data_IF_285051093648
#
_entry.id   IF_285051093648
#
_cell.length_a   1.000
_cell.length_b   1.000
_cell.length_c   1.000
_cell.angle_alpha   90.00
_cell.angle_beta   90.00
_cell.angle_gamma   90.00
#
_symmetry.space_group_name_H-M   'P 1'
#
loop_
_entity.id
_entity.type
_entity.pdbx_description
1 polymer ?
#
# COMPACT_ATOMS: atom_id res chain seq x y z
N UNK A 1 -28.46 -1.75 12.74
CA UNK A 1 -27.34 -1.18 13.74
C UNK A 1 -26.02 -1.55 13.52
N UNK A 2 -24.75 -0.87 12.68
CA UNK A 2 -23.31 -1.15 12.32
C UNK A 2 -22.91 -0.90 13.79
N UNK A 3 -22.95 -2.07 13.88
CA UNK A 3 -21.59 -1.76 16.00
C UNK A 3 -20.57 -1.73 14.76
N UNK A 4 -20.20 -0.67 14.78
CA UNK A 4 -18.36 -0.08 14.60
C UNK A 4 -17.50 -0.59 15.46
N UNK A 5 -16.76 -1.98 15.48
CA UNK A 5 -16.24 -2.58 16.15
C UNK A 5 -14.48 -1.69 15.84
N UNK A 6 -14.38 -1.08 16.62
CA UNK A 6 -13.03 -0.56 17.21
C UNK A 6 -12.36 -1.71 17.27
N UNK A 7 -11.27 -1.88 15.94
CA UNK A 7 -10.33 -2.94 15.85
C UNK A 7 -8.67 -2.88 16.66
N UNK A 8 -8.84 -1.14 16.34
CA UNK A 8 -7.33 -0.87 16.62
C UNK A 8 -7.81 0.39 17.74
N UNK A 9 -7.30 0.45 18.68
CA UNK A 9 -7.46 1.71 20.01
C UNK A 9 -6.87 2.92 19.37
N UNK A 10 -7.22 4.39 18.78
CA UNK A 10 -6.93 5.11 18.37
C UNK A 10 -7.63 6.64 18.92
N UNK A 11 -6.89 8.30 18.81
CA UNK A 11 -7.16 8.84 19.27
C UNK A 11 -7.09 10.30 18.60
N UNK A 12 -7.53 11.40 19.14
CA UNK A 12 -7.14 12.29 18.29
C UNK A 12 -5.80 12.86 18.63
N UNK A 13 -4.67 13.37 17.85
CA UNK A 13 -3.57 14.08 18.07
C UNK A 13 -3.40 14.58 17.05
N UNK A 14 -2.42 15.29 16.62
CA UNK A 14 -1.49 15.99 15.70
C UNK A 14 0.03 15.34 15.34
N UNK A 15 0.43 14.74 13.97
CA UNK A 15 1.51 14.25 13.37
C UNK A 15 1.87 15.34 12.46
N UNK A 16 2.72 15.69 11.70
CA UNK A 16 3.25 16.37 10.49
C UNK A 16 2.44 17.68 10.44
N UNK A 17 2.17 18.54 11.17
CA UNK A 17 0.72 19.96 11.44
C UNK A 17 -0.54 19.05 10.87
N UNK A 18 -0.65 18.42 10.83
CA UNK A 18 -2.11 17.54 10.64
C UNK A 18 -2.72 17.17 11.57
N UNK A 19 -3.97 17.40 12.18
CA UNK A 19 -5.26 16.67 13.01
C UNK A 19 -5.45 15.29 12.49
N UNK A 20 -4.97 14.04 13.10
CA UNK A 20 -5.10 12.93 12.59
C UNK A 20 -6.09 12.17 13.60
N UNK A 21 -6.25 11.19 13.35
CA UNK A 21 -6.04 10.00 14.17
C UNK A 21 -4.87 9.27 14.56
N UNK A 22 -4.12 9.12 15.67
CA UNK A 22 -3.06 8.17 15.99
C UNK A 22 -3.25 7.03 16.55
N UNK A 23 -2.65 5.81 17.00
CA UNK A 23 -2.65 4.83 17.80
C UNK A 23 -1.57 5.43 18.55
N UNK A 24 -1.44 4.33 19.86
CA UNK A 24 -0.90 4.01 20.89
C UNK A 24 0.14 2.86 20.94
N UNK A 25 1.38 3.15 20.43
CA UNK A 25 1.83 1.92 20.39
C UNK A 25 2.00 0.46 21.33
N UNK A 26 1.66 1.14 22.46
CA UNK A 26 1.60 0.18 23.81
C UNK A 26 0.42 -0.30 23.84
N UNK A 27 -0.91 0.24 23.55
CA UNK A 27 -1.99 0.00 23.36
C UNK A 27 -2.07 -0.78 22.41
N UNK A 28 -1.59 -0.72 21.39
CA UNK A 28 -1.99 -1.34 19.73
C UNK A 28 -0.94 -2.59 20.59
N UNK A 29 0.20 -2.50 21.50
CA UNK A 29 1.04 -4.19 21.60
C UNK A 29 0.00 -4.59 22.26
N UNK A 30 -0.18 -4.49 23.47
CA UNK A 30 -1.45 -5.17 24.23
C UNK A 30 -2.42 -5.24 23.43
N UNK A 31 -3.30 -5.13 22.59
CA UNK A 31 -4.69 -5.47 21.80
C UNK A 31 -3.98 -6.38 20.99
N UNK A 32 -3.12 -6.80 20.48
CA UNK A 32 -2.31 -7.33 19.27
C UNK A 32 -2.06 -8.92 20.28
N UNK A 33 -1.84 -8.64 21.62
CA UNK A 33 -1.50 -9.77 22.08
C UNK A 33 0.19 -10.34 21.85
N UNK A 34 0.91 -9.06 21.24
CA UNK A 34 2.12 -9.83 20.96
C UNK A 34 3.20 -10.45 22.41
N UNK A 35 3.83 -11.42 22.17
CA UNK A 35 4.57 -11.74 23.69
C UNK A 35 5.98 -11.40 23.60
N UNK A 36 6.60 -10.75 22.75
CA UNK A 36 8.09 -10.22 22.54
C UNK A 36 7.19 -8.70 23.86
N UNK A 37 8.65 -8.09 24.26
CA UNK A 37 8.55 -6.91 24.85
C UNK A 37 8.15 -6.10 24.27
N UNK A 38 7.91 -4.72 25.09
CA UNK A 38 7.39 -3.65 23.88
C UNK A 38 8.54 -3.15 23.11
N UNK A 39 9.81 -2.69 23.90
CA UNK A 39 10.78 -1.95 23.47
C UNK A 39 11.59 -2.80 22.44
N UNK A 40 11.56 -4.34 22.33
CA UNK A 40 12.24 -4.85 21.53
C UNK A 40 11.28 -5.60 20.15
N UNK A 41 10.31 -5.54 20.48
CA UNK A 41 8.94 -5.77 19.32
C UNK A 41 8.70 -4.13 18.60
N UNK A 42 8.71 -3.09 18.78
CA UNK A 42 8.62 -1.64 18.43
C UNK A 42 9.55 -1.53 18.13
N UNK A 43 10.61 -1.32 18.49
CA UNK A 43 12.15 -0.89 18.09
C UNK A 43 12.37 -1.99 16.31
N UNK A 44 12.48 -3.16 16.51
CA UNK A 44 12.64 -4.02 15.38
C UNK A 44 11.36 -4.01 14.14
N UNK A 45 10.60 -3.57 15.18
CA UNK A 45 9.06 -3.28 13.85
C UNK A 45 9.32 -1.99 12.51
N UNK A 46 9.98 -0.63 13.40
CA UNK A 46 10.48 -0.04 13.05
C UNK A 46 11.38 -0.41 12.05
N UNK A 47 12.70 -0.83 12.51
CA UNK A 47 13.76 -0.78 11.85
C UNK A 47 13.35 -1.89 10.38
N UNK A 48 12.83 -2.56 10.77
CA UNK A 48 12.30 -4.00 9.58
C UNK A 48 11.34 -3.51 8.07
N UNK A 49 10.79 -2.30 9.01
CA UNK A 49 9.46 -2.12 7.58
C UNK A 49 10.37 -0.22 7.43
N UNK A 50 11.11 0.03 8.28
CA UNK A 50 11.51 1.39 7.86
C UNK A 50 10.79 2.28 7.96
N UNK A 51 9.83 2.50 8.94
CA UNK A 51 9.06 3.41 9.50
C UNK A 51 9.64 5.02 9.94
N UNK A 52 9.51 6.25 9.58
CA UNK A 52 10.10 7.23 9.68
C UNK A 52 9.47 8.34 10.73
N UNK A 53 10.53 8.69 11.80
CA UNK A 53 9.87 9.73 13.06
C UNK A 53 9.67 10.95 12.32
N UNK A 54 8.61 11.53 12.66
CA UNK A 54 7.80 12.83 12.14
C UNK A 54 6.55 12.22 10.90
N UNK A 55 7.10 11.28 10.28
CA UNK A 55 6.29 10.94 9.56
C UNK A 55 5.05 9.68 9.65
N UNK A 56 5.84 9.02 10.42
CA UNK A 56 4.66 7.20 10.46
C UNK A 56 4.87 7.16 11.90
N UNK A 57 5.45 7.92 12.88
CA UNK A 57 5.28 8.02 14.31
C UNK A 57 5.83 9.26 15.07
N UNK A 58 5.74 9.24 16.28
CA UNK A 58 6.55 10.20 16.80
C UNK A 58 6.57 9.38 18.20
N UNK A 59 8.31 9.96 18.99
CA UNK A 59 8.31 9.32 20.25
C UNK A 59 7.68 10.46 21.31
N UNK A 60 7.38 9.51 22.37
CA UNK A 60 6.76 10.14 23.94
C UNK A 60 7.38 9.60 24.72
N UNK A 61 8.04 10.62 25.43
CA UNK A 61 8.85 10.29 27.05
C UNK A 61 7.76 10.43 28.25
N UNK A 62 7.38 9.24 28.68
CA UNK A 62 6.53 9.22 30.08
C UNK A 62 7.24 10.15 31.58
N UNK A 63 6.57 10.82 32.06
CA UNK A 63 7.22 11.19 33.24
C UNK A 63 7.43 10.40 34.21
N UNK A 64 9.30 10.49 34.74
CA UNK A 64 9.74 9.53 35.76
C UNK A 64 10.14 10.23 36.69
N UNK A 65 9.34 9.72 37.95
CA UNK A 65 9.52 10.09 39.25
C UNK A 65 10.61 9.19 39.82
N UNK A 66 11.98 9.30 39.09
CA UNK A 66 13.10 9.08 39.30
C UNK A 66 14.17 7.72 38.94
N UNK A 67 13.25 7.43 37.67
CA UNK A 67 14.25 6.42 37.12
C UNK A 67 14.03 7.13 35.43
N UNK A 68 14.65 6.05 34.78
CA UNK A 68 14.96 6.34 33.32
C UNK A 68 13.39 6.40 32.37
N UNK A 69 13.10 7.52 31.67
CA UNK A 69 11.43 7.77 31.26
C UNK A 69 11.41 6.75 30.04
N UNK A 70 10.44 5.66 30.45
CA UNK A 70 9.61 5.15 29.26
C UNK A 70 9.74 5.68 27.84
N UNK A 71 9.95 5.31 27.26
CA UNK A 71 10.00 5.22 25.64
C UNK A 71 8.16 5.05 25.17
N UNK A 72 7.79 5.96 24.65
CA UNK A 72 6.69 5.21 24.04
C UNK A 72 6.42 5.90 22.56
N UNK A 73 5.54 5.29 21.97
CA UNK A 73 5.04 6.03 20.46
C UNK A 73 3.59 6.34 20.12
N UNK A 74 3.40 7.45 19.28
CA UNK A 74 1.91 7.52 18.59
C UNK A 74 2.49 7.70 17.24
N UNK A 75 1.48 6.60 17.09
CA UNK A 75 1.78 5.88 15.21
C UNK A 75 0.60 6.46 14.88
N UNK A 76 0.75 7.04 13.22
CA UNK A 76 -0.13 6.87 12.49
C UNK A 76 -0.71 5.66 12.09
N UNK A 77 -2.16 5.89 11.68
CA UNK A 77 -3.25 5.14 11.59
C UNK A 77 -2.39 3.88 10.58
N UNK A 78 -1.99 4.49 9.80
CA UNK A 78 -1.86 3.63 8.67
C UNK A 78 -0.27 2.54 8.85
N UNK A 79 0.57 3.59 9.80
CA UNK A 79 1.81 2.38 10.52
C UNK A 79 1.32 1.70 11.34
N UNK A 80 -0.10 1.76 11.79
CA UNK A 80 -0.82 0.84 12.94
C UNK A 80 -1.81 -0.10 12.17
N UNK A 81 -2.19 0.45 11.25
CA UNK A 81 -2.73 -1.05 10.41
C UNK A 81 -1.81 -1.64 9.67
N UNK A 82 -0.49 -1.70 9.39
CA UNK A 82 0.35 -2.15 9.05
C UNK A 82 1.15 -3.45 9.86
N UNK A 83 1.81 -2.88 10.66
CA UNK A 83 1.96 -3.21 12.34
C UNK A 83 0.98 -4.84 12.60
N UNK A 84 -0.63 -4.12 12.59
CA UNK A 84 -1.44 -5.06 12.60
C UNK A 84 -1.90 -6.19 11.84
N UNK A 85 -1.34 -5.55 10.29
CA UNK A 85 -1.71 -6.52 9.43
C UNK A 85 -0.22 -7.24 9.34
N UNK A 86 0.87 -7.35 9.49
CA UNK A 86 1.71 -8.29 9.62
C UNK A 86 1.83 -9.21 10.86
N UNK A 87 1.59 -8.96 11.69
CA UNK A 87 1.39 -9.64 13.02
C UNK A 87 0.89 -11.51 12.68
N UNK A 88 1.93 -12.37 12.82
CA UNK A 88 1.30 -13.68 12.85
C UNK A 88 0.58 -14.59 14.09
N UNK A 89 -0.60 -13.75 14.74
CA UNK A 89 -1.74 -14.42 15.53
C UNK A 89 -2.99 -14.32 15.20
N UNK A 90 -3.98 -14.60 16.56
CA UNK A 90 -5.20 -14.29 16.26
C UNK A 90 -5.72 -13.19 15.93
N UNK A 91 -5.06 -11.91 16.99
CA UNK A 91 -5.82 -10.87 16.52
C UNK A 91 -5.36 -10.27 14.78
N UNK A 92 -4.02 -10.22 14.72
CA UNK A 92 -3.69 -9.99 13.13
C UNK A 92 -4.51 -10.30 12.19
N UNK A 93 -5.32 -12.31 12.41
CA UNK A 93 -6.01 -12.68 11.45
C UNK A 93 -6.98 -12.30 11.36
N UNK A 94 -7.71 -11.61 12.64
CA UNK A 94 -9.10 -10.94 12.37
C UNK A 94 -8.99 -9.60 11.53
N UNK A 95 -8.00 -8.93 12.42
CA UNK A 95 -8.24 -7.73 11.49
C UNK A 95 -7.84 -7.49 10.10
N UNK A 96 -6.33 -8.72 9.28
CA UNK A 96 -6.82 -8.81 8.33
C UNK A 96 -8.20 -9.14 7.31
N UNK A 97 -9.03 -10.09 8.17
CA UNK A 97 -10.19 -10.59 7.65
C UNK A 97 -11.42 -9.41 7.68
N UNK A 98 -11.01 -8.35 8.93
CA UNK A 98 -12.17 -7.45 8.40
C UNK A 98 -11.69 -6.54 7.27
N UNK A 99 -10.47 -5.93 7.26
CA UNK A 99 -9.85 -5.28 6.30
C UNK A 99 -10.10 -5.58 5.24
N UNK A 100 -10.08 -7.31 4.74
CA UNK A 100 -10.72 -7.88 3.43
C UNK A 100 -12.34 -7.33 3.17
N UNK A 101 -12.79 -7.47 4.76
CA UNK A 101 -14.58 -7.55 4.08
C UNK A 101 -14.89 -5.94 3.89
N UNK A 102 -13.91 -4.99 4.64
CA UNK A 102 -14.58 -3.77 4.25
C UNK A 102 -13.75 -3.40 2.93
N UNK A 103 -12.76 -3.70 2.36
CA UNK A 103 -12.70 -3.33 1.12
C UNK A 103 -13.46 -4.35 0.03
N UNK A 104 -13.91 -5.23 0.39
CA UNK A 104 -15.05 -5.87 -0.39
C UNK A 104 -16.05 -5.10 -0.47
N UNK A 105 -16.84 -4.37 0.55
CA UNK A 105 -18.16 -3.40 1.10
C UNK A 105 -17.70 -2.71 -0.18
N UNK A 106 -16.57 -1.85 0.11
CA UNK A 106 -16.39 -0.45 -0.28
C UNK A 106 -16.21 -0.56 -1.81
N UNK A 107 -15.79 -2.46 -2.42
CA UNK A 107 -15.65 -1.93 -3.88
C UNK A 107 -16.89 -2.58 -4.70
N UNK A 108 -17.87 -3.36 -3.82
CA UNK A 108 -19.35 -3.53 -4.33
C UNK A 108 -20.30 -2.32 -4.09
N UNK A 109 -20.05 -1.46 -3.23
CA UNK A 109 -20.93 -0.07 -2.98
C UNK A 109 -20.53 0.97 -4.24
N UNK A 110 -19.11 0.85 -5.11
CA UNK A 110 -18.68 1.82 -5.77
C UNK A 110 -19.12 1.26 -7.66
N UNK A 111 -20.06 0.03 -7.29
CA UNK A 111 -20.07 -0.84 -8.63
C UNK A 111 -19.29 -1.88 -8.94
N UNK A 112 -18.33 -1.81 -8.18
CA UNK A 112 -16.85 -2.82 -9.33
C UNK A 112 -17.27 -4.24 -8.91
N UNK A 113 -17.31 -5.04 -9.49
CA UNK A 113 -17.67 -6.30 -9.15
C UNK A 113 -16.60 -7.28 -9.22
N UNK A 114 -16.19 -8.11 -7.90
CA UNK A 114 -15.06 -8.61 -7.88
C UNK A 114 -14.74 -9.27 -9.33
N UNK A 115 -13.66 -9.37 -9.68
CA UNK A 115 -13.03 -10.36 -10.95
C UNK A 115 -12.62 -11.79 -10.09
N UNK A 116 -12.66 -12.76 -10.34
CA UNK A 116 -12.45 -14.19 -9.64
C UNK A 116 -10.52 -13.73 -9.91
N UNK A 117 -10.38 -14.49 -9.12
CA UNK A 117 -8.15 -14.82 -9.35
C UNK A 117 -7.88 -15.12 -10.77
N UNK A 118 -8.66 -15.54 -11.34
CA UNK A 118 -8.55 -16.39 -12.82
C UNK A 118 -8.78 -15.06 -13.87
N UNK A 119 -10.13 -14.36 -13.86
CA UNK A 119 -10.05 -12.93 -14.36
C UNK A 119 -8.99 -11.75 -14.33
N UNK A 120 -8.69 -11.88 -12.81
CA UNK A 120 -7.30 -10.53 -12.54
C UNK A 120 -6.12 -11.31 -13.18
N UNK A 121 -5.85 -12.64 -13.12
CA UNK A 121 -4.59 -13.32 -13.73
C UNK A 121 -4.75 -13.05 -15.25
N UNK A 122 -6.04 -13.42 -16.10
CA UNK A 122 -6.24 -13.11 -17.75
C UNK A 122 -6.07 -11.13 -17.33
N UNK A 123 -6.47 -10.55 -17.14
CA UNK A 123 -5.65 -9.20 -17.44
C UNK A 123 -4.98 -8.87 -17.29
N UNK A 124 -4.24 -9.44 -16.10
CA UNK A 124 -2.97 -8.89 -15.79
C UNK A 124 -1.73 -9.76 -16.55
N UNK A 125 -2.26 -10.76 -17.15
CA UNK A 125 -1.09 -11.29 -18.77
C UNK A 125 -1.06 -10.19 -19.63
N UNK A 126 -2.66 -9.26 -19.91
CA UNK A 126 -2.57 -8.49 -21.13
C UNK A 126 -1.69 -6.91 -20.64
N UNK A 127 -1.46 -6.74 -19.17
CA UNK A 127 -0.69 -5.63 -19.66
C UNK A 127 0.04 -5.55 -19.99
N UNK A 128 1.17 -6.66 -19.89
CA UNK A 128 2.99 -6.56 -20.55
C UNK A 128 2.31 -6.10 -22.15
N UNK A 129 1.45 -7.19 -22.31
CA UNK A 129 1.53 -6.91 -23.85
C UNK A 129 0.63 -5.76 -24.53
N UNK A 130 -0.02 -4.79 -23.69
CA UNK A 130 -0.50 -3.38 -24.04
C UNK A 130 0.53 -2.55 -24.39
N UNK A 131 1.68 -3.11 -23.08
CA UNK A 131 2.49 -1.58 -23.17
C UNK A 131 3.78 -2.19 -24.18
N UNK A 132 4.17 -3.41 -24.39
CA UNK A 132 4.71 -3.44 -25.67
C UNK A 132 3.94 -3.25 -27.26
N UNK A 133 3.03 -3.33 -27.20
CA UNK A 133 2.06 -2.46 -28.58
C UNK A 133 1.80 -0.93 -28.43
N UNK A 134 1.77 -0.43 -27.11
CA UNK A 134 1.77 0.57 -26.76
C UNK A 134 3.45 1.56 -27.42
N UNK A 135 4.43 0.63 -27.05
CA UNK A 135 5.74 1.24 -27.75
C UNK A 135 6.38 1.62 -28.72
N UNK A 136 5.49 0.36 -29.70
CA UNK A 136 5.69 0.02 -31.02
C UNK A 136 4.98 0.86 -31.73
N UNK A 137 3.76 1.21 -31.28
CA UNK A 137 2.94 1.94 -32.33
C UNK A 137 3.35 3.21 -32.28
N UNK A 138 2.98 3.82 -33.26
CA UNK A 138 3.59 5.51 -33.96
C UNK A 138 2.51 6.15 -34.31
N UNK A 139 0.95 5.51 -34.82
CA UNK A 139 0.09 6.59 -34.82
C UNK A 139 -0.65 6.76 -33.67
N UNK A 140 -0.87 8.17 -33.54
CA UNK A 140 -1.55 8.80 -32.44
C UNK A 140 -2.92 8.21 -31.81
N UNK A 141 -3.51 8.21 -32.72
CA UNK A 141 -4.81 7.43 -32.83
C UNK A 141 -4.76 5.82 -32.01
N UNK A 142 -4.56 4.94 -32.27
CA UNK A 142 -4.17 3.99 -32.01
C UNK A 142 -3.15 3.76 -31.00
N UNK A 143 -2.84 4.72 -30.49
CA UNK A 143 -1.55 4.97 -29.01
C UNK A 143 -3.03 5.43 -28.18
N UNK A 144 -3.47 6.62 -28.51
CA UNK A 144 -4.76 6.84 -27.59
C UNK A 144 -5.75 5.68 -27.09
N UNK A 145 -6.13 4.84 -28.32
CA UNK A 145 -6.66 3.75 -27.38
C UNK A 145 -6.36 2.55 -27.14
N UNK A 146 -4.79 2.16 -27.21
CA UNK A 146 -4.54 1.25 -26.44
C UNK A 146 -3.72 1.47 -25.06
N UNK A 147 -3.74 2.92 -24.86
CA UNK A 147 -3.67 3.66 -23.54
C UNK A 147 -4.53 3.87 -22.78
N UNK A 148 -6.25 3.61 -23.19
CA UNK A 148 -7.35 3.61 -22.72
C UNK A 148 -7.72 2.78 -21.67
N UNK A 149 -7.18 1.13 -22.71
CA UNK A 149 -7.31 0.00 -22.50
C UNK A 149 -6.27 -0.56 -21.78
N UNK A 150 -5.00 -0.06 -21.45
CA UNK A 150 -4.12 -0.19 -20.50
C UNK A 150 -4.63 0.44 -19.17
N UNK A 151 -5.30 1.77 -19.27
CA UNK A 151 -6.28 2.13 -17.78
C UNK A 151 -6.77 1.76 -17.60
N UNK A 152 -7.88 1.08 -18.14
CA UNK A 152 -8.90 0.22 -17.96
C UNK A 152 -8.31 -1.15 -17.03
N UNK A 153 -7.39 -1.64 -17.51
CA UNK A 153 -7.05 -2.92 -17.55
C UNK A 153 -6.21 -2.55 -15.79
N UNK A 154 -5.48 -1.15 -15.63
CA UNK A 154 -4.80 -1.00 -14.24
C UNK A 154 -5.75 -0.60 -13.47
N UNK A 155 -6.87 -0.28 -13.66
CA UNK A 155 -8.05 0.26 -12.85
C UNK A 155 -8.44 -1.19 -12.14
N UNK A 156 -9.21 -2.06 -13.52
CA UNK A 156 -9.49 -3.10 -12.27
C UNK A 156 -8.87 -3.93 -11.55
N UNK A 157 -7.37 -3.83 -11.78
CA UNK A 157 -6.42 -4.07 -11.23
C UNK A 157 -6.01 -3.98 -9.83
N UNK A 158 -7.18 -2.74 -9.82
CA UNK A 158 -6.32 -2.01 -8.79
C UNK A 158 -4.77 -1.65 -8.61
N UNK A 159 -4.25 -1.53 -9.27
CA UNK A 159 -2.70 -1.01 -9.42
C UNK A 159 -2.76 0.43 -10.45
N UNK A 160 -1.51 1.00 -10.07
CA UNK A 160 -1.34 2.37 -11.12
C UNK A 160 -1.22 2.18 -11.92
N UNK A 161 -1.78 3.20 -12.86
CA UNK A 161 -1.42 3.16 -14.29
C UNK A 161 -0.19 4.25 -14.78
N UNK A 162 0.95 3.56 -14.95
CA UNK A 162 1.84 4.78 -16.28
C UNK A 162 0.75 5.65 -16.43
N UNK A 163 1.50 6.94 -16.85
CA UNK A 163 1.46 7.90 -17.95
C UNK A 163 1.87 7.85 -19.60
N UNK A 164 1.23 8.44 -20.16
CA UNK A 164 1.36 7.77 -21.77
C UNK A 164 2.96 8.35 -21.95
N UNK A 165 3.27 9.49 -21.46
CA UNK A 165 4.45 9.94 -21.94
C UNK A 165 5.93 8.71 -20.91
N UNK A 166 5.69 8.34 -20.01
CA UNK A 166 6.36 7.57 -19.16
C UNK A 166 6.64 6.26 -19.94
N UNK A 167 5.22 5.82 -20.73
CA UNK A 167 5.46 4.11 -22.15
C UNK A 167 6.56 4.94 -22.78
N UNK A 168 7.14 5.62 -23.35
CA UNK A 168 8.00 5.82 -24.36
C UNK A 168 7.77 5.23 -25.98
N UNK A 169 8.43 5.17 -26.75
CA UNK A 169 8.16 4.73 -28.42
C UNK A 169 9.82 3.94 -28.60
N UNK A 170 9.73 2.75 -29.00
CA UNK A 170 11.02 2.08 -29.47
C UNK A 170 11.58 2.80 -30.79
N UNK A 171 12.31 3.29 -30.43
CA UNK A 171 13.48 3.43 -32.00
C UNK A 171 12.98 2.30 -32.99
N UNK A 172 12.47 2.84 -34.98
CA UNK A 172 12.49 1.44 -35.80
C UNK A 172 14.07 1.22 -35.38
N UNK A 173 14.41 0.02 -35.57
CA UNK A 173 16.12 -1.00 -35.87
C UNK A 173 16.04 -0.27 -37.21
N UNK A 174 17.12 0.71 -37.91
CA UNK A 174 17.24 0.76 -38.67
C UNK A 174 18.34 -0.50 -38.90
N UNK A 175 17.58 -1.02 -39.80
CA UNK A 175 18.51 -2.08 -40.92
C UNK A 175 19.29 -1.67 -41.51
N UNK A 176 20.87 -1.73 -41.40
CA UNK A 176 21.47 -1.15 -42.14
C UNK A 176 22.30 -2.45 -42.65
N UNK A 177 21.36 -3.26 -43.64
CA UNK A 177 21.15 -3.77 -44.81
C UNK A 177 21.83 -3.20 -45.61
N UNK A 178 23.25 -3.08 -45.84
CA UNK A 178 24.23 -3.16 -47.04
C UNK A 178 25.38 -2.93 -46.60
N UNK A 179 26.64 -3.63 -46.37
CA UNK A 179 28.12 -3.10 -46.26
C UNK A 179 28.51 -2.35 -47.81
N UNK A 180 28.87 -0.94 -47.78
CA UNK A 180 29.63 -0.39 -48.39
C UNK A 180 30.91 -0.55 -48.32
N UNK A 181 31.40 -1.59 -49.01
CA UNK A 181 32.73 -2.09 -49.91
C UNK A 181 34.03 -0.92 -50.18
N UNK A 182 34.74 -0.75 -48.87
CA UNK A 182 35.99 0.18 -49.68
C UNK A 182 37.48 -0.67 -49.34
#
# INVERSE_FOLDING_TARGET
>A
MTMTQQLIPVFNGELDGRNQQLCDAQELHAFLEVQTRFNDWIGRRIEQYGFIEGEDFYSVLSKSAGGRPSQDYHLTLDMAKELAMVENNEKGRQIRRYFIAMEREARESRGATYLSVGQQLAIHRQVPRLLALLKAETSPAIRQTLYAQLCQHCHLLAIPAPSLESVGRSKPENGDLFPAQG
#
